data_IF_342446400987
#
_entry.id   IF_342446400987
#
_cell.length_a   1.000
_cell.length_b   1.000
_cell.length_c   1.000
_cell.angle_alpha   90.00
_cell.angle_beta   90.00
_cell.angle_gamma   90.00
#
_symmetry.space_group_name_H-M   'P 1'
#
loop_
_entity.id
_entity.type
_entity.pdbx_description
1 polymer ?
#
# COMPACT_ATOMS: atom_id res chain seq x y z
N UNK A 1 6.91 -2.69 12.02
CA UNK A 1 7.16 -2.15 10.61
C UNK A 1 6.43 -1.12 10.42
N UNK A 2 7.10 -0.05 9.11
CA UNK A 2 6.05 1.07 8.35
C UNK A 2 5.80 0.75 7.53
N UNK A 3 4.85 0.88 6.82
CA UNK A 3 4.13 0.64 5.57
C UNK A 3 3.35 2.14 4.81
N UNK A 4 3.99 2.33 3.56
CA UNK A 4 3.21 3.42 3.32
C UNK A 4 2.28 3.02 1.95
N UNK A 5 0.96 3.79 2.21
CA UNK A 5 0.02 3.82 1.58
C UNK A 5 -0.04 4.78 0.43
N UNK A 6 0.14 4.23 -1.02
CA UNK A 6 0.18 4.91 -2.02
C UNK A 6 -1.42 4.67 -3.33
N UNK A 7 -1.85 5.30 -3.47
CA UNK A 7 -3.42 5.75 -4.62
C UNK A 7 -2.34 5.51 -5.94
N UNK A 8 -2.55 5.21 -6.54
CA UNK A 8 -2.17 5.29 -8.32
C UNK A 8 -4.07 6.46 -8.61
N UNK A 9 -3.77 7.48 -9.25
CA UNK A 9 -4.76 8.43 -10.03
C UNK A 9 -4.67 8.15 -11.70
N UNK A 10 -5.90 7.74 -12.03
CA UNK A 10 -6.06 7.65 -13.92
C UNK A 10 -7.33 8.92 -13.90
N UNK A 11 -7.21 9.91 -14.78
CA UNK A 11 -8.24 10.70 -14.73
C UNK A 11 -9.04 11.36 -13.54
N UNK A 12 -8.38 11.51 -12.39
CA UNK A 12 -9.48 11.58 -11.19
C UNK A 12 -9.64 11.05 -10.58
N UNK A 13 -9.61 9.79 -10.81
CA UNK A 13 -10.24 8.43 -10.67
C UNK A 13 -9.48 7.60 -10.03
N UNK A 14 -8.87 7.65 -8.31
CA UNK A 14 -8.22 6.83 -7.77
C UNK A 14 -8.90 4.71 -8.35
N UNK A 15 -7.37 4.93 -9.21
CA UNK A 15 -7.70 3.10 -9.44
C UNK A 15 -6.93 2.02 -8.70
N UNK A 16 -6.24 2.55 -8.20
CA UNK A 16 -4.87 0.85 -7.59
C UNK A 16 -4.76 1.32 -5.96
N UNK A 17 -4.66 0.87 -5.14
CA UNK A 17 -3.33 0.80 -4.15
C UNK A 17 -3.14 0.09 -3.82
N UNK A 18 -1.32 0.92 -2.89
CA UNK A 18 -0.62 0.21 -3.14
C UNK A 18 -0.02 0.32 -1.81
N UNK A 19 0.93 -0.93 -1.11
CA UNK A 19 1.53 -0.50 -0.02
C UNK A 19 3.44 -0.63 0.06
N UNK A 20 4.19 0.36 0.21
CA UNK A 20 5.11 -0.04 0.20
C UNK A 20 5.94 -0.13 1.45
N UNK A 21 6.42 -1.13 2.59
CA UNK A 21 7.43 -1.07 3.38
C UNK A 21 8.45 -0.50 3.06
N UNK A 22 8.43 0.57 4.81
CA UNK A 22 9.46 1.23 4.89
C UNK A 22 10.93 0.54 4.59
N UNK A 23 12.04 1.17 3.94
CA UNK A 23 12.91 0.29 3.26
C UNK A 23 13.07 -0.61 2.12
N UNK A 24 11.81 -0.87 2.14
CA UNK A 24 11.38 -1.98 0.84
C UNK A 24 11.75 -1.28 -0.52
N UNK A 25 12.22 -1.46 -1.36
CA UNK A 25 11.83 -1.05 -2.70
C UNK A 25 10.75 -2.34 -3.46
N UNK A 26 9.50 -2.64 -2.57
CA UNK A 26 8.70 -3.22 -3.61
C UNK A 26 7.01 -2.65 -3.10
N UNK A 27 6.04 -2.79 -4.26
CA UNK A 27 5.03 -2.26 -3.59
C UNK A 27 4.24 -3.47 -4.03
N UNK A 28 3.44 -3.53 -2.74
CA UNK A 28 2.39 -4.67 -2.57
C UNK A 28 0.49 -4.10 -2.53
N UNK A 29 0.36 -4.60 -3.93
CA UNK A 29 -1.28 -4.63 -4.57
C UNK A 29 -2.17 -4.92 -3.05
N UNK A 30 -3.54 -3.65 -3.09
CA UNK A 30 -4.56 -4.17 -2.01
C UNK A 30 -5.51 -5.50 -2.45
N UNK A 31 -5.11 -6.66 -2.54
CA UNK A 31 -5.40 -7.79 -2.80
C UNK A 31 -5.85 -8.84 -1.72
N UNK A 32 -6.92 -9.53 -1.44
CA UNK A 32 -6.94 -9.86 0.13
C UNK A 32 -6.18 -11.89 -0.67
N UNK A 33 -6.01 -11.59 -2.10
CA UNK A 33 -5.06 -13.18 -2.46
C UNK A 33 -3.95 -13.18 -2.42
N UNK A 34 -3.26 -12.00 -2.36
CA UNK A 34 -1.93 -11.43 -2.01
C UNK A 34 -1.45 -11.61 -0.36
N UNK A 35 -0.91 -12.95 -0.39
CA UNK A 35 0.18 -12.96 0.66
C UNK A 35 0.56 -12.17 1.48
N UNK A 36 1.36 -10.87 0.90
CA UNK A 36 2.28 -10.14 1.70
C UNK A 36 1.00 -8.88 1.75
N UNK A 37 0.30 -8.99 1.54
CA UNK A 37 -1.46 -8.03 1.41
C UNK A 37 -1.89 -8.48 3.09
N UNK A 38 -1.67 -9.91 3.07
CA UNK A 38 -2.53 -10.21 4.07
C UNK A 38 -1.58 -10.15 5.73
N UNK A 39 -0.49 -10.80 5.36
CA UNK A 39 0.66 -10.55 6.41
C UNK A 39 0.90 -9.06 6.89
N UNK A 40 0.57 -8.02 6.23
CA UNK A 40 0.73 -6.74 6.54
C UNK A 40 -0.29 -6.11 6.97
N UNK A 41 -1.68 -6.83 7.11
CA UNK A 41 -2.92 -6.81 7.74
C UNK A 41 -2.88 -7.16 8.73
N UNK A 42 -2.50 -8.48 8.91
CA UNK A 42 -2.31 -9.09 10.72
C UNK A 42 -0.99 -8.98 11.44
N UNK A 43 -0.14 -8.16 10.76
CA UNK A 43 0.93 -7.65 11.75
C UNK A 43 0.52 -5.92 11.76
N UNK A 44 -0.39 -5.44 11.40
CA UNK A 44 -0.95 -4.16 11.79
C UNK A 44 -2.06 -4.28 12.76
N UNK A 45 -2.96 -5.16 12.44
CA UNK A 45 -3.97 -5.62 13.35
C UNK A 45 -3.14 -6.44 14.93
N UNK A 46 -2.15 -6.70 14.64
CA UNK A 46 -1.36 -7.11 16.31
C UNK A 46 -0.86 -6.09 16.58
N UNK A 47 -0.72 -4.76 15.92
CA UNK A 47 0.31 -3.35 16.24
C UNK A 47 1.37 -3.73 16.48
N UNK A 48 2.13 -4.66 15.58
CA UNK A 48 3.07 -4.66 15.36
C UNK A 48 3.79 -3.62 14.29
N UNK A 49 2.69 -3.45 13.37
CA UNK A 49 3.17 -2.07 12.31
C UNK A 49 2.28 -1.24 12.04
N UNK A 50 2.32 -0.18 11.55
CA UNK A 50 1.52 0.54 11.76
C UNK A 50 1.64 1.31 9.50
N UNK A 51 0.29 1.72 9.06
CA UNK A 51 0.21 1.96 7.95
C UNK A 51 -0.20 3.48 7.89
N UNK A 52 0.93 4.26 7.13
CA UNK A 52 0.66 5.71 6.80
C UNK A 52 0.31 6.27 5.63
N UNK A 53 -0.44 7.26 5.37
CA UNK A 53 -0.58 8.12 3.73
C UNK A 53 0.93 8.08 3.74
N UNK A 54 1.55 7.48 2.35
CA UNK A 54 2.06 7.64 1.27
C UNK A 54 2.23 8.51 0.03
N UNK A 55 2.68 8.66 -0.75
CA UNK A 55 2.60 9.35 -1.74
C UNK A 55 1.32 8.88 -2.82
N UNK A 56 0.65 9.98 -3.06
CA UNK A 56 -0.38 9.66 -4.46
C UNK A 56 0.36 9.96 -5.73
N UNK A 57 0.46 8.92 -6.44
CA UNK A 57 0.83 8.77 -7.56
C UNK A 57 -0.11 8.98 -8.96
N UNK A 58 -0.46 10.23 -10.17
CA UNK A 58 -0.80 10.70 -10.55
C UNK A 58 0.10 10.11 -11.77
N UNK A 59 -0.98 9.38 -12.48
CA UNK A 59 -0.79 8.98 -14.23
C UNK A 59 -1.59 9.33 -14.84
N UNK A 60 -1.12 10.37 -16.03
CA UNK A 60 -2.14 10.99 -17.17
C UNK A 60 -1.27 10.09 -18.74
N UNK A 61 -2.24 9.33 -19.01
CA UNK A 61 -2.09 8.72 -20.29
C UNK A 61 -2.35 9.59 -21.31
#
# INVERSE_FOLDING_TARGET
>A
MKYFQHYEMNFGVKTTMCFEPEGMHMSIPESEDNLDYRKMMEEVAAGTSTIEDGRTVVRFE
#
